data_IF_001174872983
#
_entry.id   IF_001174872983
#
_cell.length_a   1.000
_cell.length_b   1.000
_cell.length_c   1.000
_cell.angle_alpha   90.00
_cell.angle_beta   90.00
_cell.angle_gamma   90.00
#
_symmetry.space_group_name_H-M   'P 1'
#
loop_
_entity.id
_entity.type
_entity.pdbx_description
1 polymer ?
#
# COMPACT_ATOMS: atom_id res chain seq x y z
N UNK A 1 12.30 -13.19 9.22
CA UNK A 1 13.19 -13.11 9.14
C UNK A 1 13.96 -12.00 7.89
N UNK A 2 14.44 -10.78 7.55
CA UNK A 2 14.43 -10.09 6.64
C UNK A 2 15.78 -10.91 5.91
N UNK A 3 14.99 -10.49 4.54
CA UNK A 3 16.26 -10.90 3.23
C UNK A 3 16.97 -9.72 3.42
N UNK A 4 18.28 -10.85 2.98
CA UNK A 4 19.48 -9.58 2.80
C UNK A 4 19.34 -9.18 1.72
N UNK A 5 19.27 -7.92 1.49
CA UNK A 5 19.60 -6.91 -0.14
C UNK A 5 20.88 -7.68 -0.70
N UNK A 6 21.77 -7.79 -0.44
CA UNK A 6 23.01 -8.12 -0.72
C UNK A 6 22.26 -9.91 -1.70
N UNK A 7 21.75 -10.53 -0.89
CA UNK A 7 21.98 -11.78 -1.75
C UNK A 7 20.76 -11.67 -2.77
N UNK A 8 20.01 -11.08 -3.44
CA UNK A 8 19.07 -11.03 -4.11
C UNK A 8 19.87 -10.95 -5.56
N UNK A 9 18.80 -12.17 -5.88
CA UNK A 9 18.83 -12.49 -7.72
C UNK A 9 18.37 -12.21 -8.21
N UNK A 10 16.63 -11.70 -7.93
CA UNK A 10 15.40 -10.90 -8.85
C UNK A 10 14.88 -10.07 -8.28
N UNK A 11 14.56 -9.15 -9.05
CA UNK A 11 13.76 -8.12 -9.13
C UNK A 11 12.88 -8.06 -9.93
N UNK A 12 11.19 -8.26 -9.86
CA UNK A 12 10.04 -8.44 -10.58
C UNK A 12 9.15 -6.79 -10.16
N UNK A 13 9.56 -5.85 -10.66
CA UNK A 13 8.11 -4.76 -10.98
C UNK A 13 7.24 -4.80 -11.15
N UNK A 14 6.27 -4.38 -10.27
CA UNK A 14 4.77 -4.69 -10.26
C UNK A 14 3.82 -3.22 -10.48
N UNK A 15 2.94 -2.99 -10.89
CA UNK A 15 1.92 -2.05 -10.40
C UNK A 15 0.69 -2.76 -10.42
N UNK A 16 -0.36 -2.12 -9.45
CA UNK A 16 -1.20 -2.87 -8.98
C UNK A 16 -2.14 -1.79 -8.86
N UNK A 17 -3.72 -1.93 -9.17
CA UNK A 17 -4.55 -0.79 -8.82
C UNK A 17 -5.93 -1.60 -8.35
N UNK A 18 -6.64 -0.85 -7.26
CA UNK A 18 -7.44 -1.66 -5.97
C UNK A 18 -8.33 -0.05 -6.11
N UNK A 19 -9.86 -0.58 -6.61
CA UNK A 19 -10.85 0.58 -6.29
C UNK A 19 -11.05 -0.16 -4.37
N UNK A 20 -11.52 0.79 -3.81
CA UNK A 20 -12.14 0.87 -2.60
C UNK A 20 -13.09 0.02 -2.13
N UNK A 21 -13.69 -0.39 -1.37
CA UNK A 21 -14.87 -0.93 -0.86
C UNK A 21 -15.84 -0.48 0.47
N UNK A 22 -14.84 0.69 0.73
CA UNK A 22 -15.22 0.89 2.32
C UNK A 22 -14.87 0.21 3.32
N UNK A 23 -14.10 -0.86 2.94
CA UNK A 23 -13.75 -1.98 4.19
C UNK A 23 -12.53 -1.89 4.10
N UNK A 24 -11.74 -2.60 4.51
CA UNK A 24 -9.90 -2.58 5.15
C UNK A 24 -9.53 -3.46 3.83
N UNK A 25 -8.85 -3.14 3.27
CA UNK A 25 -8.41 -4.31 1.69
C UNK A 25 -7.15 -4.58 2.13
N UNK A 26 -6.68 -5.65 2.19
CA UNK A 26 -5.15 -5.83 1.79
C UNK A 26 -4.87 -5.74 0.46
N UNK A 27 -3.95 -4.92 -0.43
CA UNK A 27 -3.44 -4.59 -1.76
C UNK A 27 -2.08 -5.37 -1.74
N UNK A 28 -1.18 -5.41 -0.89
CA UNK A 28 -0.30 -6.71 -1.26
C UNK A 28 -0.40 -7.47 -0.22
N UNK A 29 0.07 -8.80 -0.44
CA UNK A 29 -0.04 -10.25 0.56
C UNK A 29 1.35 -9.83 1.50
N UNK A 30 1.59 -10.67 2.06
CA UNK A 30 2.53 -10.62 2.81
C UNK A 30 3.74 -11.52 1.82
N UNK A 31 5.06 -11.32 1.86
CA UNK A 31 6.04 -11.73 0.87
C UNK A 31 5.99 -13.34 1.37
N UNK A 32 6.02 -14.04 0.28
CA UNK A 32 6.85 -15.54 0.89
C UNK A 32 8.01 -15.91 1.17
N UNK A 33 8.58 -16.97 1.96
CA UNK A 33 9.70 -16.89 2.53
C UNK A 33 11.08 -16.62 1.08
N UNK A 34 12.00 -16.08 2.05
CA UNK A 34 13.49 -15.42 1.26
C UNK A 34 12.85 -14.29 0.17
N UNK A 35 11.79 -13.16 0.20
CA UNK A 35 11.43 -12.24 -0.56
C UNK A 35 11.31 -11.45 0.62
N UNK A 36 11.38 -10.03 -0.24
CA UNK A 36 10.97 -9.05 0.30
C UNK A 36 9.87 -8.09 -0.91
N UNK A 37 9.17 -7.56 -0.38
CA UNK A 37 8.52 -6.12 -1.15
C UNK A 37 8.72 -5.20 -0.94
N UNK A 38 9.45 -4.29 -1.61
CA UNK A 38 9.82 -2.68 -1.28
C UNK A 38 8.86 -2.24 -2.21
N UNK A 39 7.18 -1.24 -1.46
CA UNK A 39 7.23 -0.72 -1.70
C UNK A 39 7.41 0.55 -2.94
N UNK A 40 7.33 1.18 -3.73
CA UNK A 40 8.23 2.40 -4.37
C UNK A 40 7.18 3.52 -4.26
N UNK A 41 5.50 3.40 -4.67
CA UNK A 41 5.06 4.60 -4.20
C UNK A 41 3.18 3.70 -4.18
N UNK A 42 2.35 4.74 -3.74
CA UNK A 42 1.15 4.69 -3.44
C UNK A 42 0.07 5.82 -3.60
N UNK A 43 -0.47 5.70 -4.43
CA UNK A 43 -1.73 6.85 -4.96
C UNK A 43 -2.88 6.57 -4.19
N UNK A 44 -3.54 7.55 -3.97
CA UNK A 44 -5.05 7.16 -3.84
C UNK A 44 -5.83 8.24 -4.27
N UNK A 45 -6.24 7.82 -5.58
CA UNK A 45 -7.28 9.19 -6.67
C UNK A 45 -8.41 9.14 -6.59
N UNK A 46 -8.93 9.90 -5.95
CA UNK A 46 -11.02 10.20 -5.54
C UNK A 46 -11.16 11.01 -6.93
N UNK A 47 -12.35 10.32 -7.71
CA UNK A 47 -12.60 10.50 -8.90
C UNK A 47 -14.24 10.97 -8.76
N UNK A 48 -14.99 11.14 -7.22
CA UNK A 48 -16.25 11.52 -6.89
C UNK A 48 -16.26 12.95 -6.54
N UNK A 49 -17.35 13.17 -6.39
CA UNK A 49 -17.88 14.59 -5.68
C UNK A 49 -17.85 14.38 -4.43
N UNK A 50 -17.58 13.18 -3.40
CA UNK A 50 -17.39 13.55 -2.20
C UNK A 50 -16.13 13.61 -1.45
N UNK A 51 -15.57 14.20 -0.53
CA UNK A 51 -14.21 14.03 0.20
C UNK A 51 -14.05 12.82 0.78
N UNK A 52 -13.02 11.79 0.75
CA UNK A 52 -13.14 10.81 2.04
C UNK A 52 -11.85 10.82 2.51
N UNK A 53 -11.85 10.24 3.45
CA UNK A 53 -9.96 9.89 4.44
C UNK A 53 -9.71 8.47 3.92
N UNK A 54 -8.67 8.32 4.24
CA UNK A 54 -7.89 7.54 3.82
C UNK A 54 -7.04 7.30 4.87
N UNK A 55 -6.50 5.31 5.24
CA UNK A 55 -5.86 4.87 6.06
C UNK A 55 -5.13 3.86 5.57
N UNK A 56 -3.60 4.12 5.48
CA UNK A 56 -2.66 2.82 4.70
C UNK A 56 -2.09 2.32 6.62
N UNK A 57 -2.02 1.28 6.56
CA UNK A 57 -1.09 0.75 8.09
C UNK A 57 -0.43 -0.69 6.96
N UNK A 58 0.06 -1.15 7.96
CA UNK A 58 1.32 -2.19 7.96
C UNK A 58 0.78 -3.25 8.57
N UNK A 59 0.21 -4.51 8.42
CA UNK A 59 -0.59 -5.11 9.80
C UNK A 59 0.96 -6.43 10.06
N UNK A 60 1.00 -6.00 11.12
CA UNK A 60 2.06 -6.84 11.47
C UNK A 60 1.60 -7.83 12.79
N UNK A 61 0.62 -8.74 12.71
CA UNK A 61 0.13 -9.00 13.70
C UNK A 61 -1.09 -7.88 14.58
N UNK A 62 -0.60 -6.55 14.51
CA UNK A 62 -1.34 -5.44 14.76
C UNK A 62 -1.06 -4.61 13.79
N UNK A 63 -1.93 -3.73 13.21
CA UNK A 63 -1.67 -2.65 12.45
C UNK A 63 -0.61 -1.72 12.54
N UNK A 64 0.04 -0.87 11.91
CA UNK A 64 1.26 0.05 11.90
C UNK A 64 0.95 0.96 10.98
N UNK A 65 0.47 2.28 11.45
CA UNK A 65 0.02 3.14 10.31
C UNK A 65 1.21 3.89 10.26
N UNK A 66 1.24 4.11 8.61
CA UNK A 66 1.73 5.02 7.24
C UNK A 66 1.36 6.14 7.60
N UNK A 67 0.31 6.13 7.44
CA UNK A 67 -1.37 7.54 6.72
C UNK A 67 -2.47 6.87 7.51
N UNK A 68 -2.51 7.89 8.37
CA UNK A 68 -3.80 8.06 9.19
C UNK A 68 -4.71 8.87 9.06
N UNK A 69 -5.81 8.71 8.39
CA UNK A 69 -7.04 9.81 8.44
C UNK A 69 -6.92 10.99 7.37
N UNK A 70 -6.25 10.30 6.13
CA UNK A 70 -5.79 11.47 5.50
C UNK A 70 -6.74 11.86 4.35
N UNK A 71 -7.35 13.45 4.28
CA UNK A 71 -8.08 13.60 3.09
C UNK A 71 -7.75 13.22 2.16
N UNK A 72 -8.84 12.83 1.13
CA UNK A 72 -8.50 12.81 -0.62
C UNK A 72 -9.82 13.65 -0.70
N UNK A 73 -9.37 15.29 -1.36
CA UNK A 73 -10.33 15.59 -1.66
C UNK A 73 -11.12 15.14 -3.01
N UNK A 74 -12.26 15.72 -3.67
CA UNK A 74 -12.73 15.79 -4.97
C UNK A 74 -12.07 15.54 -5.97
N UNK A 75 -12.11 15.18 -6.49
CA UNK A 75 -10.91 15.10 -8.18
C UNK A 75 -9.70 15.16 -8.30
N UNK A 76 -8.92 15.09 -6.99
CA UNK A 76 -7.82 14.94 -6.75
C UNK A 76 -7.18 13.75 -6.28
N UNK A 77 -5.63 13.62 -6.78
CA UNK A 77 -4.72 12.34 -6.13
C UNK A 77 -3.67 13.00 -5.26
N UNK A 78 -3.81 11.92 -4.00
CA UNK A 78 -2.50 12.40 -2.69
C UNK A 78 -1.91 11.34 -3.03
N UNK A 79 -0.69 11.49 -2.62
CA UNK A 79 0.49 10.33 -3.06
C UNK A 79 0.65 9.94 -1.30
N UNK A 80 0.64 8.87 -0.96
CA UNK A 80 0.99 8.36 0.42
C UNK A 80 1.81 7.57 0.40
N UNK A 81 2.89 6.81 -0.19
CA UNK A 81 4.01 6.54 -0.25
C UNK A 81 4.76 6.99 -1.34
N UNK A 82 5.92 7.60 -1.30
CA UNK A 82 7.18 8.49 -2.06
C UNK A 82 8.55 7.35 -2.63
N UNK A 83 8.80 6.95 -3.91
CA UNK A 83 9.98 6.70 -3.99
C UNK A 83 11.17 7.29 -3.51
N UNK A 84 10.97 8.27 -2.51
CA UNK A 84 11.93 8.78 -1.85
C UNK A 84 12.17 8.22 -0.04
N UNK A 85 11.25 7.68 0.07
CA UNK A 85 10.69 6.83 1.32
C UNK A 85 10.01 5.36 1.37
N UNK A 86 10.94 4.49 0.77
CA UNK A 86 9.77 3.36 0.12
C UNK A 86 9.86 2.57 1.51
N UNK A 87 9.34 1.87 1.74
CA UNK A 87 8.75 0.42 2.31
C UNK A 87 8.74 -0.37 2.11
N UNK A 88 9.32 -1.20 2.90
CA UNK A 88 9.83 -3.13 2.75
C UNK A 88 9.03 -3.84 3.50
N UNK A 89 8.31 -4.56 3.02
CA UNK A 89 7.37 -5.63 3.98
C UNK A 89 8.38 -6.99 3.77
N UNK A 90 8.37 -7.27 4.99
CA UNK A 90 9.05 -8.30 5.49
C UNK A 90 8.56 -9.84 4.92
N UNK A 91 9.17 -10.98 5.02
CA UNK A 91 8.48 -12.02 4.67
C UNK A 91 7.86 -12.87 5.71
N UNK A 92 6.61 -13.49 5.01
CA UNK A 92 5.74 -14.20 5.81
C UNK A 92 5.26 -13.65 6.64
N UNK A 93 5.13 -11.99 7.33
CA UNK A 93 4.47 -11.57 8.47
C UNK A 93 3.60 -10.00 8.18
N UNK A 94 3.98 -9.62 7.01
CA UNK A 94 3.79 -7.89 6.64
C UNK A 94 2.55 -7.85 5.31
N UNK A 95 1.68 -7.13 5.57
CA UNK A 95 0.74 -7.49 4.77
C UNK A 95 0.50 -5.65 4.80
N UNK A 96 0.38 -5.12 3.14
CA UNK A 96 0.08 -3.51 2.96
C UNK A 96 -1.81 -3.89 3.04
N UNK A 97 -1.91 -2.69 3.87
CA UNK A 97 -3.76 -2.37 4.63
C UNK A 97 -4.12 -0.67 4.01
N UNK A 98 -5.06 -0.56 3.08
CA UNK A 98 -5.51 0.53 3.03
C UNK A 98 -7.25 0.30 3.20
N UNK A 99 -7.69 1.75 3.98
CA UNK A 99 -9.09 1.90 4.10
C UNK A 99 -9.52 3.04 3.59
N UNK A 100 -10.61 3.17 3.07
CA UNK A 100 -11.31 4.28 2.64
C UNK A 100 -12.33 4.65 3.48
N UNK A 101 -12.63 5.54 4.42
CA UNK A 101 -13.87 5.90 4.92
C UNK A 101 -15.03 6.01 4.01
N UNK A 102 -16.59 5.93 4.76
CA UNK A 102 -17.36 6.07 3.63
C UNK A 102 -18.40 4.98 3.01
N UNK A 103 -19.69 4.85 2.79
CA UNK A 103 -20.49 3.92 2.77
C UNK A 103 -20.18 3.38 1.54
N UNK A 104 -19.91 4.64 0.17
CA UNK A 104 -19.69 4.67 -1.57
C UNK A 104 -18.85 5.16 -1.43
N UNK A 105 -17.07 4.93 -1.57
CA UNK A 105 -16.04 4.88 -1.30
C UNK A 105 -15.59 5.47 -3.12
N UNK A 106 -15.27 6.60 -3.52
CA UNK A 106 -14.99 5.96 -4.87
C UNK A 106 -13.13 6.63 -5.10
N UNK A 107 -12.58 6.19 -3.80
CA UNK A 107 -10.79 6.34 -4.10
C UNK A 107 -10.47 4.99 -4.89
N UNK A 108 -9.17 5.43 -6.02
CA UNK A 108 -8.75 4.32 -6.26
C UNK A 108 -7.21 4.07 -5.66
N UNK A 109 -6.88 3.18 -5.23
CA UNK A 109 -5.10 2.90 -4.89
C UNK A 109 -4.43 2.21 -6.18
N UNK A 110 -3.26 3.30 -6.43
CA UNK A 110 -2.36 2.42 -7.09
C UNK A 110 -1.34 2.68 -6.41
N UNK A 111 -0.42 0.90 -6.15
CA UNK A 111 0.83 0.70 -5.86
C UNK A 111 1.53 0.47 -6.62
N UNK A 112 3.23 0.83 -6.55
CA UNK A 112 3.87 0.48 -7.30
C UNK A 112 5.13 -0.35 -6.30
N UNK A 113 5.66 -1.42 -6.93
CA UNK A 113 6.45 -2.08 -6.23
C UNK A 113 6.92 -3.43 -6.71
N UNK A 114 8.53 -3.63 -6.17
CA UNK A 114 9.06 -4.66 -6.59
C UNK A 114 9.37 -5.87 -5.61
N UNK A 115 9.07 -7.09 -6.07
CA UNK A 115 9.32 -7.99 -5.28
C UNK A 115 11.05 -8.38 -5.64
N UNK A 116 11.58 -8.67 -4.45
CA UNK A 116 13.42 -8.53 -4.21
C UNK A 116 13.35 -9.99 -4.27
N UNK A 117 13.77 -11.59 -4.66
CA UNK A 117 13.91 -12.70 -3.97
C UNK A 117 15.29 -13.25 -4.87
#
# INVERSE_FOLDING_TARGET
>A
MALNLAAIATITAKTSVHANTGTANTIITAPSANTVVKINSLYAANTGAGTYTVTVHILRSTPFYIASTVSVATATTTVLITKDSPIYLEETTDTLVVVCAGSTPTVTFTVSYEILA
#
